data_IF_277538811766
#
_entry.id   IF_277538811766
#
_cell.length_a   1.000
_cell.length_b   1.000
_cell.length_c   1.000
_cell.angle_alpha   90.00
_cell.angle_beta   90.00
_cell.angle_gamma   90.00
#
_symmetry.space_group_name_H-M   'P 1'
#
loop_
_entity.id
_entity.type
_entity.pdbx_description
1 polymer ?
#
# COMPACT_ATOMS: atom_id res chain seq x y z
N UNK A 1 2.24 67.51 -47.01
CA UNK A 1 1.16 67.05 -48.42
C UNK A 1 0.71 65.55 -48.79
N UNK A 2 -0.53 65.03 -48.48
CA UNK A 2 -1.41 65.35 -47.39
C UNK A 2 -2.04 64.22 -46.81
N UNK A 3 -2.73 63.90 -45.16
CA UNK A 3 -3.20 63.45 -44.52
C UNK A 3 -4.59 63.08 -45.33
N UNK A 4 -5.42 62.43 -45.71
CA UNK A 4 -6.75 61.68 -45.79
C UNK A 4 -7.17 60.47 -45.22
N UNK A 5 -7.94 60.53 -43.56
CA UNK A 5 -8.91 59.82 -43.88
C UNK A 5 -10.08 60.07 -44.37
N UNK A 6 -10.96 58.63 -44.32
CA UNK A 6 -11.98 58.76 -44.20
C UNK A 6 -12.49 56.80 -44.45
N UNK A 7 -12.94 56.23 -43.97
CA UNK A 7 -14.17 55.78 -43.40
C UNK A 7 -15.15 54.70 -44.09
N UNK A 8 -15.87 54.28 -43.16
CA UNK A 8 -16.41 52.80 -43.08
C UNK A 8 -15.97 51.87 -44.42
N UNK A 9 -17.10 50.72 -44.09
CA UNK A 9 -17.71 49.71 -43.18
C UNK A 9 -17.47 48.33 -43.57
N UNK A 10 -17.42 47.40 -41.87
CA UNK A 10 -18.21 46.67 -42.02
C UNK A 10 -18.70 45.63 -43.34
N UNK A 11 -17.98 44.69 -43.19
CA UNK A 11 -18.80 43.23 -43.51
C UNK A 11 -18.54 42.18 -42.51
N UNK A 12 -19.74 41.46 -42.10
CA UNK A 12 -20.01 40.65 -40.94
C UNK A 12 -18.95 39.20 -41.78
N UNK A 13 -17.94 38.47 -41.41
CA UNK A 13 -17.46 37.39 -41.42
C UNK A 13 -17.26 36.55 -39.58
N UNK A 14 -18.58 36.20 -39.43
CA UNK A 14 -18.25 35.65 -37.86
C UNK A 14 -17.68 34.34 -38.44
N UNK A 15 -16.09 34.66 -38.31
CA UNK A 15 -15.46 32.97 -38.01
C UNK A 15 -15.24 32.37 -36.55
N UNK A 16 -16.25 31.26 -36.99
CA UNK A 16 -16.35 30.18 -35.55
C UNK A 16 -14.71 29.77 -35.08
N UNK A 17 -14.36 30.50 -34.00
CA UNK A 17 -13.59 29.25 -33.68
C UNK A 17 -13.87 28.34 -32.11
N UNK A 18 -13.89 27.47 -32.11
CA UNK A 18 -14.21 26.43 -31.49
C UNK A 18 -13.50 26.30 -30.39
N UNK A 19 -14.26 26.48 -29.36
CA UNK A 19 -13.82 26.08 -27.66
C UNK A 19 -13.18 24.34 -27.35
N UNK A 20 -11.54 24.75 -27.68
CA UNK A 20 -11.06 23.73 -27.16
C UNK A 20 -11.03 22.87 -26.10
N UNK A 21 -12.23 22.05 -26.22
CA UNK A 21 -12.35 20.44 -25.59
C UNK A 21 -11.05 20.52 -25.23
N UNK A 22 -10.28 20.49 -23.91
CA UNK A 22 -9.56 19.87 -22.97
C UNK A 22 -10.06 18.88 -22.92
N UNK A 23 -10.36 17.51 -23.29
CA UNK A 23 -10.83 16.37 -22.76
C UNK A 23 -9.44 15.95 -21.80
N UNK A 24 -9.55 15.91 -20.67
CA UNK A 24 -8.55 15.71 -19.84
C UNK A 24 -8.88 14.45 -19.72
N UNK A 25 -8.33 13.66 -20.88
CA UNK A 25 -7.42 12.59 -20.90
C UNK A 25 -6.89 12.31 -19.58
N UNK A 26 -7.12 12.64 -18.05
CA UNK A 26 -6.84 11.77 -17.16
C UNK A 26 -6.89 10.01 -17.79
N UNK A 27 -6.02 9.79 -18.22
CA UNK A 27 -5.81 7.90 -18.23
C UNK A 27 -5.68 7.96 -16.18
N UNK A 28 -6.58 7.67 -15.72
CA UNK A 28 -6.76 7.42 -14.34
C UNK A 28 -5.58 5.99 -14.52
N UNK A 29 -4.19 6.03 -14.16
CA UNK A 29 -3.54 4.73 -14.03
C UNK A 29 -4.30 3.89 -13.41
N UNK A 30 -4.82 2.44 -13.97
CA UNK A 30 -5.06 1.89 -12.73
C UNK A 30 -4.17 1.31 -12.09
N UNK A 31 -3.96 1.70 -10.80
CA UNK A 31 -3.20 1.02 -9.83
C UNK A 31 -3.89 -0.18 -9.82
N UNK A 32 -3.03 -1.42 -10.10
CA UNK A 32 -3.62 -2.34 -10.01
C UNK A 32 -3.05 -2.67 -8.37
N UNK A 33 -4.11 -2.44 -7.79
CA UNK A 33 -3.95 -2.66 -6.09
C UNK A 33 -4.41 -3.77 -5.51
N UNK A 34 -2.63 -4.73 -5.65
CA UNK A 34 -2.36 -5.24 -4.70
C UNK A 34 -2.45 -5.24 -3.63
N UNK A 35 -3.87 -4.59 -2.51
CA UNK A 35 -3.34 -4.27 -1.09
C UNK A 35 -3.80 -5.74 -0.40
N UNK A 36 -2.95 -5.79 0.32
CA UNK A 36 -3.21 -6.20 1.23
C UNK A 36 -4.30 -6.61 2.49
N UNK A 37 -5.30 -5.65 2.09
CA UNK A 37 -6.52 -6.07 3.12
C UNK A 37 -7.82 -5.61 1.81
N UNK A 38 -8.87 -5.42 2.50
CA UNK A 38 -10.26 -5.77 1.64
C UNK A 38 -10.77 -4.15 1.72
N UNK A 39 -10.31 -3.34 1.36
CA UNK A 39 -10.50 -1.87 1.14
C UNK A 39 -11.71 -1.38 0.04
N UNK A 40 -12.19 -2.08 -0.23
CA UNK A 40 -13.36 -2.23 -1.56
C UNK A 40 -14.37 -1.07 -1.58
N UNK A 41 -14.43 -0.19 -0.43
CA UNK A 41 -15.17 1.17 0.05
C UNK A 41 -14.88 2.00 0.93
N UNK A 42 -13.22 1.77 0.87
CA UNK A 42 -12.24 2.79 1.91
C UNK A 42 -12.22 4.60 0.57
N UNK A 43 -12.76 5.73 1.36
CA UNK A 43 -12.66 7.12 0.38
C UNK A 43 -11.33 7.27 0.24
N UNK A 44 -10.35 7.15 -0.44
CA UNK A 44 -9.04 7.74 -0.06
C UNK A 44 -7.48 6.41 0.20
N UNK A 45 -6.45 7.29 0.00
CA UNK A 45 -5.22 6.57 0.57
C UNK A 45 -5.43 6.04 2.28
N UNK A 46 -5.25 4.64 2.23
CA UNK A 46 -5.10 4.12 3.93
C UNK A 46 -3.59 4.02 3.99
N UNK A 47 -3.28 4.78 4.75
CA UNK A 47 -1.63 5.09 5.05
C UNK A 47 -1.35 4.10 6.32
N UNK A 48 -2.05 4.16 7.15
CA UNK A 48 -2.94 3.61 9.02
C UNK A 48 -3.79 2.43 8.81
N UNK A 49 -3.78 1.26 9.56
CA UNK A 49 -4.82 0.93 10.57
C UNK A 49 -4.29 0.21 11.73
N UNK A 50 -5.37 0.38 12.64
CA UNK A 50 -5.19 0.65 13.91
C UNK A 50 -6.43 -0.66 14.70
N UNK A 51 -6.38 -1.64 14.69
CA UNK A 51 -6.80 -2.29 15.68
C UNK A 51 -6.95 -2.96 17.11
N UNK A 52 -8.49 -2.54 18.23
CA UNK A 52 -7.99 -2.75 18.75
C UNK A 52 -8.68 -3.93 19.47
N UNK A 53 -8.48 -4.85 20.66
CA UNK A 53 -9.22 -5.96 20.60
C UNK A 53 -10.37 -5.68 22.15
N UNK A 54 -11.33 -6.05 22.48
CA UNK A 54 -12.04 -5.57 23.54
C UNK A 54 -12.62 -7.47 23.85
N UNK A 55 -12.67 -7.66 25.34
CA UNK A 55 -13.43 -8.66 25.87
C UNK A 55 -14.46 -8.90 25.42
N UNK A 56 -15.20 -9.54 25.30
CA UNK A 56 -16.87 -10.11 25.40
C UNK A 56 -17.43 -10.77 26.22
N UNK A 57 -18.22 -10.17 26.88
CA UNK A 57 -18.84 -10.92 28.05
C UNK A 57 -19.57 -12.36 27.51
N UNK A 58 -20.44 -13.13 28.69
CA UNK A 58 -21.34 -14.20 28.03
C UNK A 58 -22.65 -13.88 27.46
N UNK A 59 -22.91 -12.28 27.55
CA UNK A 59 -24.06 -11.58 26.84
C UNK A 59 -23.83 -10.98 25.51
N UNK A 60 -22.48 -11.07 25.29
CA UNK A 60 -22.36 -10.38 23.77
C UNK A 60 -21.76 -8.74 24.06
N UNK A 61 -22.25 -8.39 25.17
CA UNK A 61 -21.87 -6.72 25.57
C UNK A 61 -19.99 -6.60 25.37
N UNK A 62 -19.65 -6.09 24.89
CA UNK A 62 -18.33 -5.02 24.55
C UNK A 62 -17.71 -4.77 26.14
N UNK A 63 -17.10 -5.83 26.72
CA UNK A 63 -16.27 -4.87 27.90
C UNK A 63 -15.53 -3.95 27.69
N UNK A 64 -14.31 -4.12 28.95
CA UNK A 64 -13.19 -3.37 28.66
C UNK A 64 -12.56 -3.67 27.13
N UNK A 65 -11.09 -2.82 26.99
CA UNK A 65 -10.94 -2.81 25.77
C UNK A 65 -9.05 -4.02 26.54
N UNK A 66 -9.14 -4.80 25.73
CA UNK A 66 -8.33 -5.59 25.96
C UNK A 66 -6.55 -4.94 25.78
N UNK A 67 -6.53 -5.06 27.64
CA UNK A 67 -5.01 -3.69 27.72
C UNK A 67 -3.90 -4.70 27.22
N UNK A 68 -3.92 -5.43 26.55
CA UNK A 68 -3.19 -6.17 25.08
C UNK A 68 -3.42 -5.79 24.03
N UNK A 69 -2.44 -4.78 23.93
CA UNK A 69 -2.08 -3.98 22.57
C UNK A 69 -2.89 -3.52 21.17
N UNK A 70 -3.21 -2.71 20.80
CA UNK A 70 -3.61 -2.25 19.94
C UNK A 70 -2.18 -2.48 18.57
N UNK A 71 -2.71 -3.44 17.57
CA UNK A 71 -2.20 -3.72 16.10
C UNK A 71 -2.17 -2.55 15.77
N UNK A 72 -1.42 -2.25 15.30
CA UNK A 72 -1.30 -1.52 14.06
C UNK A 72 -0.30 -1.78 12.89
N UNK A 73 -0.84 -1.59 11.51
CA UNK A 73 -0.11 -1.69 10.26
C UNK A 73 -0.19 -0.10 9.65
N UNK A 74 1.33 -0.38 9.05
CA UNK A 74 1.32 0.80 8.35
C UNK A 74 1.72 0.60 6.48
N UNK A 75 0.89 1.28 5.65
CA UNK A 75 1.29 1.18 4.39
C UNK A 75 1.90 2.16 3.43
N UNK A 76 3.10 1.96 2.61
CA UNK A 76 3.56 2.78 1.87
C UNK A 76 2.42 3.74 0.64
N UNK A 77 3.24 4.35 0.02
CA UNK A 77 2.40 5.43 -0.93
C UNK A 77 1.73 4.63 -2.47
N UNK A 78 2.38 3.06 -2.36
CA UNK A 78 1.28 2.12 -3.10
C UNK A 78 0.41 1.53 -2.35
N UNK A 79 0.15 1.71 -1.27
CA UNK A 79 -0.67 1.08 -0.65
C UNK A 79 -0.06 -0.16 0.20
N UNK A 80 0.88 -0.92 0.06
CA UNK A 80 1.03 -2.03 0.71
C UNK A 80 1.55 -2.37 1.71
N UNK A 81 1.46 -2.92 2.75
CA UNK A 81 1.54 -3.32 4.35
C UNK A 81 3.63 -3.08 4.03
N UNK A 82 4.09 -2.00 5.36
CA UNK A 82 5.12 -1.85 5.10
C UNK A 82 6.21 -2.09 6.17
N UNK A 83 5.05 -1.72 7.27
CA UNK A 83 5.59 -2.51 9.09
C UNK A 83 3.99 -2.88 9.52
N UNK A 84 4.38 -3.66 10.80
CA UNK A 84 3.84 -4.15 11.63
C UNK A 84 4.44 -4.16 12.68
N UNK A 85 3.13 -3.64 14.02
CA UNK A 85 3.88 -3.06 15.44
C UNK A 85 2.55 -2.93 16.27
N UNK A 86 3.08 -3.25 17.89
CA UNK A 86 1.82 -2.91 18.69
C UNK A 86 2.11 -1.62 19.48
N UNK A 87 0.91 -1.18 20.28
CA UNK A 87 1.20 -0.17 20.70
C UNK A 87 0.31 -0.61 22.03
N UNK A 88 0.72 -0.02 23.09
CA UNK A 88 0.02 -0.28 24.75
C UNK A 88 -1.21 0.79 24.66
N UNK A 89 -2.38 0.81 25.70
CA UNK A 89 -3.16 1.68 25.94
C UNK A 89 -2.91 2.96 26.60
N UNK A 90 -1.50 3.24 26.73
CA UNK A 90 -0.73 4.65 26.69
C UNK A 90 -0.47 5.29 25.28
N UNK A 91 -0.29 4.27 23.89
CA UNK A 91 -0.08 4.55 22.73
C UNK A 91 1.72 4.22 22.56
N UNK A 92 2.29 3.81 23.18
CA UNK A 92 3.72 3.50 23.53
C UNK A 92 3.82 2.25 22.31
N UNK A 93 4.65 2.21 21.70
CA UNK A 93 5.29 1.05 21.09
C UNK A 93 5.96 -0.01 21.73
N UNK A 94 5.39 -0.92 21.65
CA UNK A 94 5.88 -2.32 22.43
C UNK A 94 6.70 -2.75 21.35
N UNK A 95 7.44 -3.75 21.78
CA UNK A 95 8.57 -4.85 21.03
C UNK A 95 8.15 -5.69 20.66
N UNK A 96 8.85 -5.79 19.33
CA UNK A 96 8.29 -6.83 17.95
C UNK A 96 7.73 -5.62 16.61
N UNK A 97 8.39 -5.88 15.82
CA UNK A 97 8.14 -4.82 15.06
C UNK A 97 8.68 -5.99 13.40
N UNK A 98 7.71 -6.31 12.40
CA UNK A 98 7.85 -6.44 11.06
C UNK A 98 7.74 -5.61 10.25
N UNK A 99 8.63 -5.46 8.98
CA UNK A 99 8.87 -4.43 8.34
C UNK A 99 9.16 -5.79 6.67
N UNK A 100 8.16 -5.24 5.75
CA UNK A 100 8.16 -5.80 4.28
C UNK A 100 8.95 -5.19 3.34
N UNK A 101 9.63 -5.67 2.47
CA UNK A 101 10.33 -5.14 1.51
C UNK A 101 9.79 -5.88 0.50
N UNK A 102 9.54 -5.53 -0.71
CA UNK A 102 9.21 -5.82 -2.14
C UNK A 102 10.09 -5.25 -3.04
N UNK A 103 9.49 -6.84 -4.73
CA UNK A 103 10.15 -6.54 -5.40
C UNK A 103 9.11 -5.19 -6.38
N UNK A 104 9.43 -5.03 -7.14
CA UNK A 104 9.02 -3.64 -8.40
C UNK A 104 7.53 -3.90 -8.69
N UNK A 105 6.96 -5.47 -8.83
CA UNK A 105 5.98 -5.72 -8.79
C UNK A 105 4.73 -5.94 -7.65
N UNK A 106 5.21 -5.33 -6.59
CA UNK A 106 4.35 -5.15 -5.36
C UNK A 106 4.80 -6.81 -4.52
N UNK A 107 5.18 -7.81 -5.33
CA UNK A 107 5.12 -9.01 -4.49
C UNK A 107 6.09 -8.90 -2.91
N UNK A 108 5.76 -9.48 -1.96
CA UNK A 108 7.15 -9.64 -0.64
C UNK A 108 8.16 -10.09 -1.54
N UNK A 109 9.27 -9.33 -1.19
CA UNK A 109 10.69 -9.87 -1.01
C UNK A 109 11.14 -10.62 0.53
N UNK A 110 11.43 -9.44 1.48
CA UNK A 110 11.42 -9.93 2.59
C UNK A 110 10.72 -9.54 3.62
N UNK A 111 10.73 -10.37 4.98
CA UNK A 111 10.22 -9.52 5.92
C UNK A 111 11.50 -9.84 7.21
N UNK A 112 11.45 -8.58 7.66
CA UNK A 112 12.07 -8.11 8.84
C UNK A 112 11.61 -8.39 10.19
N UNK A 113 11.88 -9.31 11.20
CA UNK A 113 11.03 -9.64 12.67
C UNK A 113 12.38 -9.23 13.43
N UNK A 114 11.92 -7.80 13.96
CA UNK A 114 12.78 -7.01 15.13
C UNK A 114 12.30 -7.36 16.80
N UNK A 115 13.10 -7.40 17.46
CA UNK A 115 12.71 -7.17 18.67
C UNK A 115 14.16 -6.32 19.45
N UNK A 116 13.26 -5.40 20.51
CA UNK A 116 13.90 -4.29 20.83
C UNK A 116 14.75 -3.57 20.02
N UNK A 117 14.68 -3.15 18.77
CA UNK A 117 14.99 -2.49 17.97
C UNK A 117 16.04 -3.25 16.82
N UNK A 118 16.08 -4.53 17.05
CA UNK A 118 17.10 -5.54 16.85
C UNK A 118 16.94 -6.44 16.10
N UNK A 119 17.55 -6.98 14.56
CA UNK A 119 16.63 -7.98 13.98
C UNK A 119 16.74 -9.55 14.46
N UNK A 120 15.44 -9.77 14.46
CA UNK A 120 15.49 -11.26 15.07
C UNK A 120 15.52 -12.62 14.01
N UNK A 121 15.10 -12.19 12.90
CA UNK A 121 14.85 -13.12 11.73
C UNK A 121 14.78 -12.40 10.67
N UNK A 122 15.16 -12.74 9.49
CA UNK A 122 14.35 -12.46 8.06
C UNK A 122 13.92 -13.74 7.43
N UNK A 123 12.68 -13.36 6.69
CA UNK A 123 12.02 -14.69 5.60
C UNK A 123 11.74 -13.54 4.23
N UNK A 124 12.95 -14.51 3.53
CA UNK A 124 12.65 -14.36 1.92
C UNK A 124 12.30 -14.94 1.41
N UNK A 125 11.65 -14.29 0.04
CA UNK A 125 11.20 -15.19 -1.17
C UNK A 125 11.90 -14.87 -2.49
N UNK A 126 12.03 -16.31 -2.98
CA UNK A 126 12.69 -16.31 -4.30
C UNK A 126 11.31 -16.06 -5.52
N UNK A 127 11.80 -15.44 -6.42
CA UNK A 127 10.92 -15.33 -7.65
C UNK A 127 11.31 -16.07 -8.76
N UNK A 128 10.71 -17.71 -9.46
CA UNK A 128 11.75 -18.09 -10.42
C UNK A 128 11.66 -17.41 -11.68
N UNK A 129 12.51 -17.62 -12.88
CA UNK A 129 11.90 -17.30 -14.14
C UNK A 129 10.98 -16.68 -14.62
N UNK A 130 9.75 -17.35 -13.97
CA UNK A 130 8.32 -17.45 -14.77
C UNK A 130 7.30 -15.61 -13.71
N UNK A 131 8.25 -15.21 -12.65
CA UNK A 131 7.41 -14.45 -11.30
C UNK A 131 6.46 -15.21 -10.47
N UNK A 132 6.96 -15.94 -10.07
CA UNK A 132 6.11 -16.75 -9.32
C UNK A 132 7.06 -17.32 -8.09
N UNK A 133 7.02 -17.62 -7.08
CA UNK A 133 7.47 -17.94 -5.87
C UNK A 133 8.19 -19.25 -6.01
N UNK A 134 9.81 -19.17 -6.13
CA UNK A 134 10.18 -20.70 -6.50
C UNK A 134 10.30 -21.30 -5.01
N UNK A 135 11.28 -20.55 -4.37
CA UNK A 135 10.97 -21.02 -2.76
C UNK A 135 11.42 -19.50 -1.52
N UNK A 136 11.09 -20.27 -0.78
CA UNK A 136 11.28 -19.14 0.90
C UNK A 136 12.32 -19.81 1.86
N UNK A 137 12.83 -18.62 2.02
CA UNK A 137 14.50 -18.65 3.37
C UNK A 137 13.93 -18.23 4.59
N UNK A 138 13.95 -18.66 5.56
CA UNK A 138 14.32 -18.04 6.82
C UNK A 138 15.54 -18.00 7.65
N UNK A 139 16.21 -16.94 7.86
CA UNK A 139 17.37 -16.69 8.22
C UNK A 139 17.33 -16.00 9.90
N UNK A 140 18.37 -16.36 10.58
CA UNK A 140 18.64 -15.92 11.69
C UNK A 140 19.09 -14.73 11.52
N UNK A 141 19.16 -13.94 13.21
CA UNK A 141 19.98 -12.48 12.88
C UNK A 141 21.17 -12.19 12.63
N UNK A 142 21.91 -13.10 12.22
CA UNK A 142 23.11 -13.24 11.69
C UNK A 142 23.59 -13.99 10.49
N UNK A 143 22.15 -14.01 9.37
CA UNK A 143 21.71 -14.53 8.60
C UNK A 143 22.53 -15.97 8.11
N UNK A 144 22.79 -16.70 9.19
CA UNK A 144 22.00 -18.02 8.99
C UNK A 144 21.30 -18.34 8.63
N UNK A 145 21.04 -19.60 7.73
CA UNK A 145 19.66 -20.33 7.00
C UNK A 145 19.43 -21.28 7.92
N UNK A 146 18.11 -20.98 8.77
CA UNK A 146 17.34 -21.91 9.38
C UNK A 146 16.31 -22.69 9.10
N UNK A 147 15.47 -22.18 7.76
CA UNK A 147 14.69 -23.19 7.21
C UNK A 147 14.84 -22.37 5.48
N UNK A 148 14.39 -23.36 4.88
CA UNK A 148 14.42 -23.74 3.35
C UNK A 148 12.82 -24.50 2.84
N UNK A 149 12.00 -23.36 2.40
CA UNK A 149 11.06 -24.04 1.81
C UNK A 149 10.98 -24.08 0.25
N UNK A 150 11.08 -24.68 -0.57
CA UNK A 150 10.70 -25.19 -1.69
C UNK A 150 9.76 -25.85 -2.59
N UNK A 151 9.10 -25.90 -3.49
CA UNK A 151 7.85 -26.50 -4.67
C UNK A 151 7.18 -25.56 -3.70
N UNK A 152 6.94 -24.69 -3.86
CA UNK A 152 5.51 -23.55 -3.50
C UNK A 152 5.12 -23.39 -4.78
N UNK A 153 3.45 -23.98 -4.13
CA UNK A 153 2.22 -23.95 -5.25
C UNK A 153 1.41 -23.14 -5.35
N UNK A 154 1.27 -22.54 -5.95
CA UNK A 154 -0.02 -21.48 -5.77
C UNK A 154 -1.65 -21.98 -6.39
N UNK A 155 -2.40 -21.67 -5.11
CA UNK A 155 -3.94 -21.88 -5.25
C UNK A 155 -4.77 -21.32 -6.71
N UNK A 156 -5.61 -22.00 -7.03
CA UNK A 156 -6.19 -21.32 -8.52
C UNK A 156 -6.49 -20.22 -8.18
N UNK A 157 -6.74 -18.62 -7.22
CA UNK A 157 -6.68 -17.87 -7.01
C UNK A 157 -5.46 -17.06 -7.16
N UNK A 158 -4.57 -17.51 -7.40
CA UNK A 158 -3.05 -16.94 -7.54
C UNK A 158 -2.47 -16.83 -6.13
N UNK A 159 -2.55 -17.12 -5.00
CA UNK A 159 -2.32 -16.98 -3.53
C UNK A 159 -1.27 -18.21 -3.16
#
# INVERSE_FOLDING_TARGET
MKINKSLIAISCTVLLMTPAFFSCNQTKESTAHYNDLFFDNLSGEVKKTEETSYQIDNTGKTGTADSCCNSITEYDDKGYRSRQFNKDINGNEKNGQTYISRYNDGKPKEIHFTQNGKLTSTLSGSLDHTGKYGDTRIYDAAGKLEFYYSGITVNDYGK
#
